data_IF_854999681115
#
_entry.id   IF_854999681115
#
_cell.length_a   1.000
_cell.length_b   1.000
_cell.length_c   1.000
_cell.angle_alpha   90.00
_cell.angle_beta   90.00
_cell.angle_gamma   90.00
#
_symmetry.space_group_name_H-M   'P 1'
#
loop_
_entity.id
_entity.type
_entity.pdbx_description
1 polymer ?
#
# COMPACT_ATOMS: atom_id res chain seq x y z
N UNK A 1 13.99 27.03 12.50
CA UNK A 1 13.16 27.13 11.61
C UNK A 1 12.97 28.36 10.41
N UNK A 2 12.80 28.26 9.60
CA UNK A 2 12.83 28.95 8.15
C UNK A 2 11.22 28.85 7.38
N UNK A 3 10.67 29.97 7.25
CA UNK A 3 9.33 29.91 6.32
C UNK A 3 9.67 30.17 5.10
N UNK A 4 9.90 29.19 4.30
CA UNK A 4 9.87 29.34 2.73
C UNK A 4 8.49 30.67 2.05
N UNK A 5 8.26 31.68 1.87
CA UNK A 5 7.19 31.82 1.07
C UNK A 5 7.07 31.35 -0.36
N UNK A 6 5.60 30.47 -0.24
CA UNK A 6 4.68 30.07 -1.60
C UNK A 6 4.74 28.40 -1.20
N UNK A 7 5.59 27.89 -0.80
CA UNK A 7 5.79 26.38 -0.21
C UNK A 7 5.66 25.65 0.71
N UNK A 8 5.55 26.34 1.60
CA UNK A 8 5.60 25.40 3.22
C UNK A 8 6.66 26.23 4.40
N UNK A 9 6.45 25.35 5.55
CA UNK A 9 7.26 25.47 6.98
C UNK A 9 8.56 25.01 6.66
N UNK A 10 9.87 25.06 7.31
CA UNK A 10 10.81 23.89 7.15
C UNK A 10 11.04 24.11 8.94
N UNK A 11 11.57 22.78 9.54
CA UNK A 11 12.73 23.13 10.35
C UNK A 11 13.61 22.02 10.71
N UNK A 12 14.60 22.27 11.31
CA UNK A 12 15.54 21.16 11.25
C UNK A 12 16.66 22.22 11.80
N UNK A 13 18.11 21.41 11.72
CA UNK A 13 19.06 21.73 12.23
C UNK A 13 19.84 22.54 10.46
N UNK A 14 20.20 23.89 10.62
CA UNK A 14 20.86 24.35 9.34
C UNK A 14 22.09 24.54 9.62
N UNK A 15 23.25 24.41 8.71
CA UNK A 15 24.46 24.37 8.62
C UNK A 15 24.63 25.11 7.47
N UNK A 16 25.68 26.51 7.28
CA UNK A 16 25.93 27.20 6.31
C UNK A 16 24.91 27.18 5.39
N UNK A 17 23.87 27.57 5.56
CA UNK A 17 22.30 28.20 4.86
C UNK A 17 22.24 26.74 3.61
N UNK A 18 22.27 25.81 4.34
CA UNK A 18 21.75 24.31 3.95
C UNK A 18 20.68 24.01 4.03
N UNK A 19 19.62 23.22 3.51
CA UNK A 19 18.78 22.44 4.33
C UNK A 19 18.99 21.40 5.03
N UNK A 20 18.29 21.22 5.87
CA UNK A 20 18.56 20.31 7.05
C UNK A 20 18.89 18.54 6.91
N UNK A 21 20.16 17.91 6.87
CA UNK A 21 19.95 16.60 6.60
C UNK A 21 18.59 15.38 6.97
N UNK A 22 18.24 16.40 8.33
CA UNK A 22 16.96 15.52 8.86
C UNK A 22 15.99 16.89 9.11
N UNK A 23 14.96 16.98 9.31
CA UNK A 23 13.57 18.20 9.47
C UNK A 23 11.94 17.74 9.08
N UNK A 24 11.46 19.10 9.68
CA UNK A 24 10.08 18.50 9.11
C UNK A 24 9.85 19.41 8.49
N UNK A 25 9.32 19.22 6.83
CA UNK A 25 8.54 19.88 6.27
C UNK A 25 7.27 19.96 6.41
N UNK A 26 6.68 21.21 6.75
CA UNK A 26 4.34 21.01 6.54
C UNK A 26 4.15 22.21 5.12
N UNK A 27 3.70 21.52 4.41
CA UNK A 27 3.08 22.45 3.52
C UNK A 27 1.85 23.08 3.53
N UNK A 28 1.41 24.03 2.57
CA UNK A 28 -0.01 24.43 2.96
C UNK A 28 -1.15 24.19 2.35
N UNK A 29 -0.41 22.94 1.58
CA UNK A 29 -2.14 21.77 1.31
C UNK A 29 -2.03 20.39 1.94
N UNK A 30 -1.30 20.89 3.40
CA UNK A 30 -1.82 19.77 4.69
C UNK A 30 -1.04 18.57 4.91
N UNK A 31 0.11 19.11 3.90
CA UNK A 31 1.17 17.77 4.16
C UNK A 31 2.63 18.13 4.95
N UNK A 32 2.77 16.64 5.70
CA UNK A 32 3.62 16.81 6.74
C UNK A 32 5.00 16.15 6.65
N UNK A 33 5.97 15.93 6.39
CA UNK A 33 6.91 15.61 6.45
C UNK A 33 7.93 15.24 7.63
N UNK A 34 8.84 14.34 7.70
CA UNK A 34 9.80 14.10 9.03
C UNK A 34 10.70 13.00 8.43
N UNK A 35 11.84 13.34 8.18
CA UNK A 35 12.78 12.49 7.71
C UNK A 35 13.83 13.38 7.28
N UNK A 36 14.88 12.61 6.65
CA UNK A 36 16.16 12.66 5.76
C UNK A 36 15.75 13.56 4.38
N UNK A 37 16.58 14.21 4.59
CA UNK A 37 16.02 15.58 3.48
C UNK A 37 17.82 15.48 2.85
N UNK A 38 18.22 14.85 1.84
CA UNK A 38 19.59 15.08 1.45
C UNK A 38 20.11 15.72 0.31
N UNK A 39 19.52 16.33 0.01
CA UNK A 39 19.49 17.48 -1.35
C UNK A 39 19.42 18.81 -1.17
N UNK A 40 19.91 19.95 -1.90
CA UNK A 40 19.93 21.32 -1.45
C UNK A 40 18.78 21.70 -2.30
N UNK A 41 17.78 21.12 -2.72
CA UNK A 41 16.48 21.23 -3.44
C UNK A 41 15.11 20.56 -2.30
N UNK A 42 15.52 20.54 -1.02
CA UNK A 42 14.32 20.31 -0.38
C UNK A 42 13.61 18.77 -0.68
N UNK A 43 13.99 17.85 -1.78
CA UNK A 43 13.32 17.01 -1.58
C UNK A 43 13.33 15.90 -0.45
N UNK A 44 12.75 14.76 -0.30
CA UNK A 44 13.01 13.95 0.51
C UNK A 44 13.46 12.41 -0.29
N UNK A 45 14.53 12.38 0.72
CA UNK A 45 15.58 11.37 -0.08
C UNK A 45 16.03 10.65 1.81
N UNK A 46 16.12 9.39 1.42
CA UNK A 46 16.41 8.67 2.52
C UNK A 46 14.99 7.87 3.47
N UNK A 47 14.98 7.73 4.93
CA UNK A 47 14.08 7.06 5.77
C UNK A 47 13.10 8.18 6.21
N UNK A 48 11.85 8.63 6.04
CA UNK A 48 11.17 9.38 7.00
C UNK A 48 9.87 8.78 6.90
N UNK A 49 9.04 10.00 7.74
CA UNK A 49 7.54 9.72 7.59
C UNK A 49 6.59 10.75 6.88
N UNK A 50 5.74 10.25 6.05
CA UNK A 50 5.10 11.75 5.34
C UNK A 50 3.51 11.44 5.73
N UNK A 51 2.86 12.35 6.22
CA UNK A 51 1.60 12.84 6.33
C UNK A 51 0.52 13.58 5.67
N UNK A 52 -0.53 12.54 5.00
CA UNK A 52 -1.40 13.88 4.62
C UNK A 52 -2.71 14.20 5.54
N UNK A 53 -2.51 14.91 5.81
CA UNK A 53 -3.58 15.41 7.01
C UNK A 53 -5.02 15.83 6.46
N UNK A 54 -4.87 16.22 5.36
CA UNK A 54 -6.82 16.01 5.12
C UNK A 54 -7.51 14.61 4.48
N UNK A 55 -6.61 13.96 4.22
CA UNK A 55 -7.18 12.57 3.20
C UNK A 55 -6.42 11.98 4.62
N UNK A 56 -5.82 11.70 5.53
CA UNK A 56 -5.79 11.11 7.26
C UNK A 56 -5.41 9.90 6.33
N UNK A 57 -3.86 10.29 5.39
CA UNK A 57 -2.95 8.65 4.95
C UNK A 57 -1.41 8.98 5.40
N UNK A 58 -0.70 7.71 5.98
CA UNK A 58 0.56 8.18 6.61
C UNK A 58 0.92 7.23 5.35
N UNK A 59 2.14 7.36 5.50
CA UNK A 59 3.79 6.50 4.78
C UNK A 59 4.72 6.74 5.16
N UNK A 60 5.67 5.65 6.38
CA UNK A 60 6.49 5.49 6.97
C UNK A 60 7.03 4.74 5.98
N UNK A 61 8.79 4.95 5.73
CA UNK A 61 9.82 4.35 4.85
C UNK A 61 10.90 4.98 4.00
N UNK A 62 10.86 4.62 3.22
CA UNK A 62 12.24 4.96 2.09
C UNK A 62 11.65 6.12 1.00
N UNK A 63 12.18 6.78 1.12
CA UNK A 63 11.92 8.38 -0.32
C UNK A 63 13.19 8.45 -1.48
N UNK A 64 12.79 8.65 -2.50
CA UNK A 64 13.85 9.25 -3.23
C UNK A 64 13.16 10.00 -4.15
N UNK A 65 13.42 11.25 -4.29
CA UNK A 65 13.52 12.31 -5.12
C UNK A 65 11.88 12.86 -4.72
N UNK A 66 11.57 12.48 -3.16
CA UNK A 66 10.00 13.02 -2.76
C UNK A 66 9.08 12.13 -2.82
N UNK A 67 9.86 11.01 -3.39
CA UNK A 67 8.95 9.60 -4.03
C UNK A 67 9.32 8.51 -3.07
N UNK A 68 7.65 7.64 -2.78
CA UNK A 68 8.25 6.56 -1.87
C UNK A 68 8.94 5.58 -2.38
N UNK A 69 10.26 5.18 -2.06
CA UNK A 69 10.93 3.98 -2.57
C UNK A 69 11.34 3.27 -1.80
N UNK A 70 11.86 2.37 -2.42
CA UNK A 70 12.79 1.30 -1.32
C UNK A 70 11.17 0.24 -0.31
N UNK A 71 11.91 0.31 0.94
CA UNK A 71 10.75 -0.38 1.75
C UNK A 71 10.00 0.89 2.60
N UNK A 72 8.61 0.13 2.85
CA UNK A 72 8.20 1.14 3.47
C UNK A 72 6.61 0.79 3.68
N UNK A 73 5.77 1.02 4.52
CA UNK A 73 4.66 1.04 5.13
C UNK A 73 3.32 2.28 5.02
N UNK A 74 2.12 2.07 4.30
CA UNK A 74 1.55 2.74 3.62
C UNK A 74 0.38 2.47 4.60
N UNK A 75 -0.25 3.56 5.38
CA UNK A 75 -1.68 3.30 6.14
C UNK A 75 -2.75 4.40 5.86
N UNK A 76 -3.43 3.87 5.28
CA UNK A 76 -4.93 4.76 4.99
C UNK A 76 -5.74 5.12 6.36
N UNK A 77 -7.28 5.82 5.92
CA UNK A 77 -8.04 6.79 6.93
C UNK A 77 -8.85 5.17 7.37
N UNK A 78 -9.07 4.35 6.84
CA UNK A 78 -9.86 3.04 6.99
C UNK A 78 -8.86 1.66 7.60
N UNK A 79 -8.02 2.16 7.84
CA UNK A 79 -6.82 1.20 8.47
C UNK A 79 -6.48 -0.14 7.47
N UNK A 80 -6.62 -0.04 6.36
CA UNK A 80 -6.16 -0.27 5.18
C UNK A 80 -4.38 -0.62 5.00
N UNK A 81 -3.74 -1.40 5.18
CA UNK A 81 -2.58 -1.02 5.35
C UNK A 81 -1.58 -1.98 4.39
N UNK A 82 -0.25 -0.66 3.36
CA UNK A 82 0.44 -1.87 2.79
C UNK A 82 1.73 -1.68 3.22
N UNK A 83 2.37 -2.94 3.60
CA UNK A 83 3.74 -3.04 3.61
C UNK A 83 4.21 -3.57 2.78
N UNK A 84 5.36 -2.89 2.54
CA UNK A 84 6.24 -3.46 1.18
C UNK A 84 7.12 -2.84 0.14
N UNK A 85 8.07 -3.66 -0.81
CA UNK A 85 8.74 -2.97 -1.39
C UNK A 85 7.80 -0.80 -2.77
N UNK A 86 8.31 -0.10 -2.64
CA UNK A 86 7.87 1.11 -3.72
C UNK A 86 8.84 0.87 -4.38
N UNK A 87 8.89 1.46 -5.49
CA UNK A 87 9.12 2.06 -6.47
C UNK A 87 8.94 3.32 -7.58
N UNK A 88 9.71 4.94 -7.27
CA UNK A 88 9.02 6.06 -7.92
C UNK A 88 6.98 6.08 -7.63
N UNK A 89 7.39 6.05 -6.22
CA UNK A 89 5.71 6.40 -5.59
C UNK A 89 4.60 5.32 -6.07
N UNK A 90 5.02 4.01 -6.54
CA UNK A 90 4.60 2.85 -7.13
C UNK A 90 4.48 2.27 -6.35
N UNK A 91 3.55 0.99 -5.59
CA UNK A 91 3.54 -0.34 -5.08
C UNK A 91 4.44 -1.16 -5.90
N UNK A 92 5.85 -2.11 -5.79
CA UNK A 92 6.73 -2.52 -6.85
C UNK A 92 7.17 -3.77 -6.39
N UNK A 93 7.50 -4.97 -6.57
CA UNK A 93 8.32 -5.83 -6.11
C UNK A 93 7.38 -6.72 -4.51
N UNK A 94 7.86 -7.00 -3.64
CA UNK A 94 7.16 -8.03 -2.87
C UNK A 94 6.42 -6.60 -1.70
N UNK A 95 5.24 -7.41 -1.65
CA UNK A 95 4.27 -6.50 -0.87
C UNK A 95 2.99 -7.79 0.23
N UNK A 96 2.46 -7.15 0.93
CA UNK A 96 1.46 -7.78 2.21
C UNK A 96 0.61 -6.59 1.92
N UNK A 97 -0.98 -6.72 1.72
CA UNK A 97 -1.84 -5.60 1.69
C UNK A 97 -2.98 -5.99 3.32
N UNK A 98 -3.00 -5.51 4.00
CA UNK A 98 -3.94 -5.81 4.95
C UNK A 98 -5.23 -4.95 5.23
N UNK A 99 -6.38 -5.49 5.79
CA UNK A 99 -7.31 -4.95 6.16
C UNK A 99 -7.95 -3.98 5.18
N UNK A 100 -7.71 -4.60 3.67
CA UNK A 100 -8.64 -4.22 3.04
C UNK A 100 -10.07 -4.78 2.53
N UNK A 101 -10.83 -4.01 2.70
CA UNK A 101 -12.09 -4.48 3.40
C UNK A 101 -12.69 -3.75 1.77
N UNK A 102 -12.54 -4.67 0.56
CA UNK A 102 -13.57 -4.26 -0.64
C UNK A 102 -14.70 -4.58 -0.63
N UNK A 103 -15.06 -3.94 -0.64
CA UNK A 103 -17.13 -3.69 -1.10
C UNK A 103 -17.80 -3.26 -2.36
N UNK A 104 -18.12 -4.71 -3.53
CA UNK A 104 -18.12 -3.98 -4.27
C UNK A 104 -19.43 -4.80 -4.01
N UNK A 105 -20.19 -3.46 -4.77
CA UNK A 105 -21.60 -3.68 -4.75
C UNK A 105 -21.97 -4.23 -6.76
N UNK A 106 -22.45 -5.77 -6.71
CA UNK A 106 -22.70 -5.90 -8.10
C UNK A 106 -23.70 -5.16 -8.50
N UNK A 107 -23.40 -5.30 -9.87
CA UNK A 107 -24.82 -4.96 -10.90
C UNK A 107 -25.91 -5.68 -10.91
N UNK A 108 -25.34 -6.93 -10.80
CA UNK A 108 -26.55 -7.84 -11.00
C UNK A 108 -27.57 -8.56 -9.81
N UNK A 109 -28.23 -7.44 -8.89
CA UNK A 109 -28.80 -8.53 -7.95
C UNK A 109 -28.36 -9.07 -6.60
N UNK A 110 -28.10 -7.94 -5.72
CA UNK A 110 -27.95 -8.06 -4.62
C UNK A 110 -27.16 -8.94 -3.59
N UNK A 111 -26.20 -9.35 -4.33
CA UNK A 111 -25.26 -10.33 -3.42
C UNK A 111 -24.41 -9.45 -3.34
N UNK A 112 -23.96 -9.03 -2.25
CA UNK A 112 -23.16 -8.09 -1.49
C UNK A 112 -21.75 -9.24 -1.07
N UNK A 113 -20.58 -9.13 -1.96
CA UNK A 113 -19.72 -9.94 -1.72
C UNK A 113 -18.64 -8.98 -0.70
N UNK A 114 -18.98 -9.73 0.08
CA UNK A 114 -17.73 -9.60 1.54
C UNK A 114 -16.70 -10.08 1.13
N UNK A 115 -15.71 -9.33 0.88
CA UNK A 115 -14.28 -10.02 0.50
C UNK A 115 -13.82 -9.43 2.17
N UNK A 116 -13.26 -11.26 2.55
CA UNK A 116 -12.79 -11.43 3.65
C UNK A 116 -11.44 -10.83 4.17
N UNK A 117 -11.22 -9.87 4.84
CA UNK A 117 -9.95 -9.29 5.55
C UNK A 117 -8.77 -10.42 5.39
N UNK A 118 -8.19 -9.27 6.07
CA UNK A 118 -6.56 -10.66 5.94
C UNK A 118 -5.68 -10.26 5.52
N UNK A 119 -4.39 -10.55 5.72
CA UNK A 119 -2.69 -10.15 5.13
C UNK A 119 -3.43 -10.91 3.60
N UNK A 120 -2.70 -10.39 2.43
CA UNK A 120 -2.61 -10.13 0.92
C UNK A 120 -1.05 -10.52 0.77
N UNK A 121 -0.27 -11.75 0.99
CA UNK A 121 1.07 -11.10 0.64
C UNK A 121 1.56 -11.64 -1.23
N UNK A 122 2.12 -10.75 -1.92
CA UNK A 122 2.19 -11.34 -3.40
C UNK A 122 2.93 -10.70 -4.16
N UNK A 123 3.53 -10.59 -5.27
CA UNK A 123 4.20 -9.40 -6.27
C UNK A 123 3.57 -8.41 -6.60
N UNK A 124 3.67 -7.40 -6.62
CA UNK A 124 3.21 -5.85 -7.33
C UNK A 124 4.19 -5.43 -8.29
N UNK A 125 3.26 -4.91 -9.79
CA UNK A 125 4.29 -3.89 -10.77
C UNK A 125 3.27 -3.31 -10.99
N UNK A 126 3.81 -1.87 -10.40
CA UNK A 126 3.30 -0.23 -11.00
C UNK A 126 1.63 -0.57 -10.38
N UNK A 127 1.68 -0.54 -9.00
CA UNK A 127 0.52 -0.60 -7.78
C UNK A 127 -0.79 -1.76 -8.03
N UNK A 128 -0.11 -2.52 -9.15
CA UNK A 128 -1.00 -4.31 -10.11
C UNK A 128 -0.31 -5.05 -9.11
N UNK A 129 -1.60 -5.83 -8.82
CA UNK A 129 -1.27 -7.39 -8.05
C UNK A 129 -0.86 -8.36 -9.27
N UNK A 130 0.87 -9.01 -9.26
CA UNK A 130 1.43 -10.04 -10.18
C UNK A 130 1.45 -11.44 -9.63
N UNK A 131 1.19 -12.19 -10.23
CA UNK A 131 1.55 -13.93 -10.11
C UNK A 131 1.12 -14.31 -8.91
N UNK A 132 1.54 -15.19 -8.17
CA UNK A 132 1.04 -16.00 -7.04
C UNK A 132 1.08 -15.10 -5.54
N UNK A 133 -0.52 -14.89 -5.18
CA UNK A 133 -0.91 -14.64 -3.58
C UNK A 133 -0.78 -15.51 -2.83
N UNK A 134 -0.76 -15.39 -1.70
CA UNK A 134 -1.07 -15.97 -0.29
C UNK A 134 -2.29 -15.10 0.70
N UNK A 135 -3.43 -15.33 0.63
CA UNK A 135 -4.28 -14.55 1.51
C UNK A 135 -5.02 -15.64 2.58
N UNK A 136 -4.56 -15.11 3.78
CA UNK A 136 -4.80 -15.59 4.95
C UNK A 136 -6.31 -15.00 5.28
N UNK A 137 -7.60 -15.04 5.22
CA UNK A 137 -8.91 -14.64 5.11
C UNK A 137 -9.33 -14.91 7.23
N UNK A 138 -9.56 -13.51 7.48
CA UNK A 138 -10.27 -13.56 8.97
C UNK A 138 -10.99 -14.54 9.50
N UNK A 139 -11.81 -15.00 7.94
CA UNK A 139 -12.69 -16.80 8.59
C UNK A 139 -12.32 -17.61 8.32
N UNK A 140 -10.65 -17.69 8.55
CA UNK A 140 -9.95 -19.04 8.69
C UNK A 140 -9.87 -19.35 7.10
N UNK A 141 -10.18 -18.86 6.38
CA UNK A 141 -9.77 -19.59 4.76
C UNK A 141 -8.77 -19.38 4.50
N UNK A 142 -7.91 -20.28 3.29
CA UNK A 142 -7.17 -19.69 2.68
C UNK A 142 -6.89 -19.61 1.14
N UNK A 143 -6.38 -18.72 0.53
CA UNK A 143 -6.12 -18.88 -0.65
C UNK A 143 -4.68 -18.81 -1.06
N UNK A 144 -4.44 -19.61 -2.43
CA UNK A 144 -3.13 -19.44 -2.40
C UNK A 144 -3.64 -19.94 -4.01
N UNK A 145 -3.02 -18.69 -4.97
CA UNK A 145 -3.43 -18.59 -6.39
C UNK A 145 -3.04 -17.17 -7.12
N UNK A 146 -3.73 -16.98 -8.04
CA UNK A 146 -3.53 -15.39 -9.02
C UNK A 146 -4.92 -15.13 -8.53
N UNK A 147 -4.56 -13.43 -8.63
CA UNK A 147 -5.45 -13.04 -8.35
C UNK A 147 -5.72 -11.48 -9.26
N UNK A 148 -6.89 -11.60 -9.94
CA UNK A 148 -7.20 -9.94 -10.81
C UNK A 148 -6.64 -8.50 -10.11
N UNK A 149 -6.73 -7.30 -11.00
CA UNK A 149 -6.53 -5.94 -10.35
C UNK A 149 -7.55 -5.46 -9.16
N UNK A 150 -8.61 -6.10 -9.25
CA UNK A 150 -9.52 -6.10 -7.82
C UNK A 150 -9.70 -6.35 -6.95
N UNK A 151 -8.14 -7.19 -6.59
CA UNK A 151 -7.82 -8.16 -5.53
C UNK A 151 -8.69 -9.97 -5.35
N UNK A 152 -9.34 -9.61 -6.95
CA UNK A 152 -10.61 -11.26 -6.41
C UNK A 152 -9.50 -12.73 -6.87
N UNK A 153 -9.83 -13.63 -6.51
CA UNK A 153 -9.30 -15.02 -6.91
C UNK A 153 -9.56 -14.93 -8.44
N UNK A 154 -8.48 -15.26 -9.38
CA UNK A 154 -8.65 -15.41 -10.60
C UNK A 154 -7.87 -16.22 -11.29
N UNK A 155 -7.73 -16.69 -12.39
CA UNK A 155 -6.57 -17.80 -12.90
C UNK A 155 -6.30 -19.30 -12.17
N UNK A 156 -4.89 -19.46 -12.06
CA UNK A 156 -5.10 -20.68 -11.09
C UNK A 156 -4.96 -20.25 -10.04
N UNK A 157 -5.67 -21.31 -8.97
CA UNK A 157 -5.74 -20.84 -7.51
C UNK A 157 -6.11 -22.18 -6.62
N UNK A 158 -5.99 -22.32 -5.39
CA UNK A 158 -6.46 -23.07 -3.96
C UNK A 158 -7.05 -22.60 -3.30
N UNK A 159 -8.28 -22.43 -2.89
CA UNK A 159 -9.20 -22.25 -1.67
C UNK A 159 -8.80 -23.22 -0.95
N UNK A 160 -8.28 -23.16 0.69
CA UNK A 160 -8.75 -24.20 1.93
C UNK A 160 -9.62 -23.65 2.45
N UNK A 161 -10.35 -24.55 3.13
CA UNK A 161 -11.31 -23.79 3.72
C UNK A 161 -11.15 -23.94 5.24
N UNK A 162 -11.75 -23.66 6.64
CA UNK A 162 -11.18 -24.06 8.13
C UNK A 162 -12.14 -26.11 8.32
N UNK A 163 -12.38 -26.20 7.68
CA UNK A 163 -13.65 -27.94 7.58
C UNK A 163 -12.21 -28.24 7.20
N UNK A 164 -11.12 -28.23 6.75
CA UNK A 164 -10.79 -28.45 5.63
C UNK A 164 -10.69 -29.13 4.16
N UNK A 165 -12.24 -28.49 3.34
CA UNK A 165 -12.49 -29.13 2.35
C UNK A 165 -11.38 -27.52 1.43
N UNK A 166 -11.04 -28.42 0.25
CA UNK A 166 -9.84 -27.93 -0.35
C UNK A 166 -10.85 -27.76 -1.82
N UNK A 167 -10.79 -26.65 -2.46
CA UNK A 167 -11.32 -26.22 -3.69
C UNK A 167 -9.98 -25.61 -4.34
N UNK A 168 -9.80 -26.53 -5.94
CA UNK A 168 -9.01 -26.49 -6.66
C UNK A 168 -9.06 -26.07 -8.34
N UNK A 169 -8.58 -25.46 -8.60
CA UNK A 169 -8.89 -25.01 -10.52
C UNK A 169 -8.75 -23.63 -11.06
N UNK A 170 -9.60 -23.22 -11.75
CA UNK A 170 -9.56 -21.92 -11.97
C UNK A 170 -10.56 -21.29 -11.72
N UNK A 171 -10.07 -20.27 -11.25
CA UNK A 171 -11.21 -19.27 -10.94
C UNK A 171 -11.56 -17.85 -11.91
N UNK A 172 -12.40 -17.39 -11.87
CA UNK A 172 -13.03 -16.31 -12.55
C UNK A 172 -13.59 -15.15 -11.23
N UNK A 173 -13.13 -14.01 -11.33
CA UNK A 173 -13.94 -13.20 -10.20
C UNK A 173 -14.51 -14.05 -9.00
N UNK A 174 -13.55 -14.71 -7.79
CA UNK A 174 -13.85 -15.22 -6.91
C UNK A 174 -14.58 -16.55 -7.39
N UNK A 175 -14.78 -16.57 -8.46
CA UNK A 175 -16.10 -18.08 -8.60
C UNK A 175 -14.80 -18.91 -8.97
N UNK A 176 -15.22 -20.28 -8.84
CA UNK A 176 -14.79 -21.61 -9.45
C UNK A 176 -14.99 -21.66 -10.56
N UNK A 177 -14.72 -21.52 -12.11
CA UNK A 177 -15.21 -21.82 -13.10
C UNK A 177 -14.60 -23.75 -13.58
N UNK A 178 -13.72 -24.17 -13.25
CA UNK A 178 -13.02 -25.32 -13.77
C UNK A 178 -12.10 -26.18 -12.21
N UNK A 179 -12.76 -27.05 -12.31
CA UNK A 179 -12.33 -27.80 -11.10
C UNK A 179 -10.76 -28.58 -11.76
N UNK A 180 -9.23 -28.94 -10.89
CA UNK A 180 -8.91 -29.56 -11.65
C UNK A 180 -8.36 -31.24 -11.00
#
# INVERSE_FOLDING_TARGET
>A
TYTWIGIGEISGIFEEDQFPNYGTFIDYEDHKYVGEMKERNGKYNGKGTFVHLKEKYKYEGEFKDSQRHGYGTFVQEDGSTFKGNWKNGLQHGKGTLVNAVFFRSGEEKGEEFVIDGGPQTGEYIEDHPHGIFNWEMESGRKYVGEINQDGLFHGKGTLTHPDGKIEKGIWENAKLIKTN
#
